data_IF_547693119604
#
_entry.id   IF_547693119604
#
_cell.length_a   1.000
_cell.length_b   1.000
_cell.length_c   1.000
_cell.angle_alpha   90.00
_cell.angle_beta   90.00
_cell.angle_gamma   90.00
#
_symmetry.space_group_name_H-M   'P 1'
#
loop_
_entity.id
_entity.type
_entity.pdbx_description
1 polymer ?
#
# COMPACT_ATOMS: atom_id res chain seq x y z
N UNK A 1 9.49 11.65 29.26
CA UNK A 1 8.54 11.02 28.43
C UNK A 1 9.87 11.12 27.44
N UNK A 2 10.42 9.91 27.10
CA UNK A 2 11.29 9.79 25.51
C UNK A 2 10.30 9.94 24.05
N UNK A 3 10.01 11.74 23.48
CA UNK A 3 9.82 11.47 22.46
C UNK A 3 10.68 11.33 21.40
N UNK A 4 11.00 10.35 21.03
CA UNK A 4 11.56 8.85 19.75
C UNK A 4 10.36 8.64 18.42
N UNK A 5 10.04 9.16 18.01
CA UNK A 5 9.52 9.63 17.07
C UNK A 5 10.59 10.89 15.93
N UNK A 6 12.41 10.24 16.19
CA UNK A 6 13.00 10.55 15.50
C UNK A 6 12.33 10.71 13.96
N UNK A 7 12.22 11.69 13.73
CA UNK A 7 11.92 12.21 12.19
C UNK A 7 12.64 11.11 10.94
N UNK A 8 12.44 10.06 10.75
CA UNK A 8 13.05 9.45 9.51
C UNK A 8 12.49 10.36 8.12
N UNK A 9 13.22 11.59 8.24
CA UNK A 9 13.73 11.73 6.73
C UNK A 9 13.33 11.12 5.58
N UNK A 10 12.03 11.40 4.65
CA UNK A 10 11.41 10.00 4.02
C UNK A 10 12.40 10.79 2.84
N UNK A 11 13.45 9.51 2.12
CA UNK A 11 14.02 9.70 0.97
C UNK A 11 13.59 9.81 -0.11
N UNK A 12 14.25 10.83 -1.26
CA UNK A 12 13.57 11.44 -2.39
C UNK A 12 13.13 10.01 -2.91
N UNK A 13 14.71 9.12 -3.12
CA UNK A 13 13.71 7.78 -3.83
C UNK A 13 13.19 6.83 -3.70
N UNK A 14 12.16 7.19 -2.09
CA UNK A 14 11.10 6.61 -1.58
C UNK A 14 9.49 7.32 -1.99
N UNK A 15 9.97 8.37 -1.37
CA UNK A 15 8.98 9.45 -2.09
C UNK A 15 8.58 9.22 -3.29
N UNK A 16 9.35 9.33 -4.50
CA UNK A 16 9.55 9.36 -5.92
C UNK A 16 8.84 7.97 -6.54
N UNK A 17 9.08 7.02 -5.75
CA UNK A 17 8.52 5.43 -5.70
C UNK A 17 7.14 5.52 -5.20
N UNK A 18 6.62 5.51 -4.25
CA UNK A 18 5.70 5.90 -3.65
C UNK A 18 4.31 6.62 -4.33
N UNK A 19 5.05 7.84 -4.40
CA UNK A 19 3.77 9.10 -5.85
C UNK A 19 4.06 8.46 -6.73
N UNK A 20 4.69 7.70 -8.01
CA UNK A 20 4.93 7.17 -8.86
C UNK A 20 3.39 5.40 -8.74
N UNK A 21 3.71 5.00 -7.51
CA UNK A 21 2.81 3.86 -7.33
C UNK A 21 1.35 4.81 -7.31
N UNK A 22 1.28 5.10 -6.09
CA UNK A 22 0.02 5.92 -5.86
C UNK A 22 -0.66 6.30 -7.02
N UNK A 23 -0.37 7.50 -7.97
CA UNK A 23 -0.66 8.24 -9.15
C UNK A 23 -0.26 7.37 -10.36
N UNK A 24 0.25 6.34 -10.64
CA UNK A 24 0.14 5.76 -12.06
C UNK A 24 -0.67 4.07 -11.44
N UNK A 25 -0.07 3.80 -10.29
CA UNK A 25 -0.92 2.08 -9.89
C UNK A 25 -2.33 2.07 -10.62
N UNK A 26 -3.00 2.57 -10.35
CA UNK A 26 -4.43 2.87 -10.19
C UNK A 26 -4.83 2.56 -11.43
N UNK A 27 -3.88 3.00 -12.73
CA UNK A 27 -5.10 2.88 -14.40
C UNK A 27 -3.93 2.57 -15.55
N UNK A 28 -2.69 2.28 -15.80
CA UNK A 28 -2.25 2.23 -16.36
C UNK A 28 -0.93 1.68 -16.54
N UNK A 29 0.01 1.02 -15.86
CA UNK A 29 0.94 0.73 -16.18
C UNK A 29 1.53 -0.52 -14.71
N UNK A 30 1.98 -1.71 -15.23
CA UNK A 30 2.95 -2.68 -14.39
C UNK A 30 3.85 -1.95 -13.97
N UNK A 31 3.67 -0.96 -12.68
CA UNK A 31 4.78 -0.57 -11.29
C UNK A 31 6.19 -1.48 -11.41
N UNK A 32 7.48 -0.85 -11.53
CA UNK A 32 8.47 -1.78 -11.24
C UNK A 32 8.49 -1.91 -9.81
N UNK A 33 9.30 -3.56 -9.70
CA UNK A 33 9.01 -3.74 -8.30
C UNK A 33 10.18 -3.15 -7.67
N UNK A 34 9.93 -2.23 -6.71
CA UNK A 34 10.55 -1.38 -5.75
C UNK A 34 12.16 -2.30 -5.50
N UNK A 35 13.40 -1.13 -5.35
CA UNK A 35 14.56 -2.01 -5.67
C UNK A 35 14.58 -1.84 -3.69
N UNK A 36 15.47 -2.97 -3.16
CA UNK A 36 15.35 -3.43 -2.19
C UNK A 36 15.28 -2.03 -1.08
N UNK A 37 16.58 -1.05 -1.09
CA UNK A 37 16.74 -0.02 -0.39
C UNK A 37 15.23 0.81 0.14
N UNK A 38 14.03 0.78 -0.94
CA UNK A 38 12.61 1.25 -1.13
C UNK A 38 12.22 0.44 0.17
N UNK A 39 12.13 -0.99 -0.43
CA UNK A 39 11.59 -2.39 0.33
C UNK A 39 12.05 -2.41 2.30
N UNK A 40 13.16 -1.76 2.17
CA UNK A 40 14.24 -2.12 3.50
C UNK A 40 13.57 -0.79 4.42
N UNK A 41 13.21 0.28 3.70
CA UNK A 41 12.75 1.60 4.36
C UNK A 41 11.27 1.47 4.29
N UNK A 42 10.40 1.25 3.68
CA UNK A 42 8.87 1.48 3.70
C UNK A 42 8.42 0.25 4.98
N UNK A 43 9.64 -1.01 5.11
CA UNK A 43 9.32 -1.94 5.79
C UNK A 43 9.51 -1.94 7.55
N UNK A 44 9.66 -0.19 7.73
CA UNK A 44 9.11 0.46 9.17
C UNK A 44 7.96 0.61 9.53
N UNK A 45 7.13 0.88 8.12
CA UNK A 45 5.96 1.34 8.12
C UNK A 45 5.08 0.14 8.12
N UNK A 46 5.27 -0.66 9.10
CA UNK A 46 3.92 -1.87 8.62
C UNK A 46 3.85 -2.64 10.35
N UNK A 47 2.87 -3.08 10.48
CA UNK A 47 2.26 -3.85 11.87
C UNK A 47 3.52 -5.35 12.10
N UNK A 48 3.62 -5.71 13.21
CA UNK A 48 4.31 -6.56 13.48
C UNK A 48 3.07 -7.83 13.72
N UNK A 49 1.96 -7.86 13.88
CA UNK A 49 1.24 -8.71 13.93
C UNK A 49 0.70 -9.04 12.38
N UNK A 50 -0.30 -10.76 12.72
CA UNK A 50 -0.72 -10.84 11.29
C UNK A 50 -2.05 -9.96 10.96
N UNK A 51 -2.59 -9.49 9.91
CA UNK A 51 -3.64 -8.62 9.37
C UNK A 51 -4.34 -9.22 8.23
N UNK A 52 -5.95 -9.02 8.53
CA UNK A 52 -6.69 -9.90 7.38
C UNK A 52 -7.16 -8.38 6.39
N UNK A 53 -7.08 -8.43 5.66
CA UNK A 53 -7.26 -7.14 4.69
C UNK A 53 -8.47 -8.00 3.26
N UNK A 54 -9.21 -6.73 2.43
CA UNK A 54 -10.07 -6.70 1.41
C UNK A 54 -8.79 -6.34 0.19
N UNK A 55 -9.83 -6.68 -0.69
CA UNK A 55 -8.79 -6.25 -2.13
C UNK A 55 -10.38 -6.51 -3.01
N UNK A 56 -10.75 -5.41 -3.76
CA UNK A 56 -11.90 -5.32 -4.58
C UNK A 56 -11.15 -5.97 -5.97
N UNK A 57 -11.46 -6.81 -6.53
CA UNK A 57 -10.53 -7.34 -8.09
C UNK A 57 -11.99 -7.52 -9.18
N UNK A 58 -11.43 -6.72 -10.27
CA UNK A 58 -12.00 -6.45 -11.79
C UNK A 58 -11.23 -7.29 -12.87
N UNK A 59 -11.75 -7.07 -14.00
CA UNK A 59 -10.86 -7.91 -15.17
C UNK A 59 -9.78 -7.16 -15.48
N UNK A 60 -9.28 -5.39 -14.90
CA UNK A 60 -8.25 -4.78 -15.21
C UNK A 60 -7.17 -5.38 -14.00
N UNK A 61 -7.59 -5.49 -13.05
CA UNK A 61 -6.25 -5.81 -11.69
C UNK A 61 -6.35 -6.94 -11.10
N UNK A 62 -7.14 -8.45 -12.02
CA UNK A 62 -6.98 -9.30 -11.19
C UNK A 62 -5.58 -10.55 -11.19
N UNK A 63 -4.87 -10.02 -12.57
CA UNK A 63 -3.60 -10.64 -12.92
C UNK A 63 -2.67 -9.80 -12.26
N UNK A 64 -2.35 -8.75 -11.51
CA UNK A 64 -1.32 -7.83 -10.89
C UNK A 64 -0.86 -8.60 -9.68
N UNK A 65 0.24 -8.66 -9.96
CA UNK A 65 1.20 -9.69 -9.02
C UNK A 65 2.47 -9.04 -8.47
N UNK A 66 2.35 -8.05 -8.88
CA UNK A 66 4.39 -7.17 -8.28
C UNK A 66 3.55 -6.62 -6.79
N UNK A 67 3.18 -5.51 -7.22
CA UNK A 67 2.57 -4.67 -5.42
C UNK A 67 1.34 -4.02 -6.03
N UNK A 68 0.21 -4.68 -4.77
CA UNK A 68 -0.85 -4.71 -5.15
C UNK A 68 -1.40 -3.97 -3.71
N UNK A 69 -2.83 -2.97 -4.12
CA UNK A 69 -3.14 -2.26 -2.49
C UNK A 69 -4.00 -3.13 -2.38
N UNK A 70 -4.25 -3.27 -1.02
CA UNK A 70 -5.55 -3.61 -0.23
C UNK A 70 -5.87 -3.02 1.16
N UNK A 71 -7.13 -3.14 1.68
CA UNK A 71 -7.86 -2.08 2.32
C UNK A 71 -8.10 -3.26 3.48
N UNK A 72 -7.90 -2.38 5.14
CA UNK A 72 -8.76 -2.69 6.03
C UNK A 72 -10.58 -2.58 5.94
N UNK A 73 -11.04 -1.62 5.44
CA UNK A 73 -12.39 -1.46 4.79
C UNK A 73 -13.03 -1.97 3.80
N UNK A 74 -13.62 -3.05 4.09
CA UNK A 74 -14.18 -3.87 2.83
C UNK A 74 -15.38 -3.37 1.77
N UNK A 75 -15.82 -2.09 2.81
CA UNK A 75 -16.63 -0.95 1.94
C UNK A 75 -15.71 -0.40 0.67
N UNK A 76 -14.30 -0.13 1.45
CA UNK A 76 -13.61 1.07 0.01
C UNK A 76 -13.06 -0.19 -0.69
N UNK A 77 -12.98 -1.32 -0.37
CA UNK A 77 -13.02 -2.34 -1.76
C UNK A 77 -13.88 -3.11 -2.67
N UNK A 78 -15.06 -2.75 -1.92
CA UNK A 78 -16.48 -2.71 -2.84
C UNK A 78 -16.06 -1.66 -3.81
N UNK A 79 -16.20 -0.84 -3.29
CA UNK A 79 -15.97 0.37 -4.66
C UNK A 79 -14.79 0.23 -6.07
N UNK A 80 -13.86 -0.51 -5.77
CA UNK A 80 -13.30 -1.01 -7.06
C UNK A 80 -13.90 -2.23 -7.62
N UNK A 81 -14.94 -2.77 -7.22
CA UNK A 81 -15.66 -4.10 -8.11
C UNK A 81 -16.47 -3.12 -9.01
N UNK A 82 -16.02 -3.78 -10.41
CA UNK A 82 -16.45 -3.46 -11.63
C UNK A 82 -16.87 -4.61 -12.60
N UNK A 83 -18.27 -4.58 -13.23
CA UNK A 83 -17.87 -5.42 -14.67
C UNK A 83 -18.54 -7.56 -13.73
N UNK A 84 -18.72 -7.37 -12.95
CA UNK A 84 -18.63 -8.87 -12.29
C UNK A 84 -17.63 -9.54 -11.76
N UNK A 85 -16.80 -8.02 -11.36
CA UNK A 85 -15.22 -8.43 -10.43
C UNK A 85 -15.90 -8.91 -9.19
N UNK A 86 -15.15 -9.30 -7.79
CA UNK A 86 -15.59 -9.79 -6.46
C UNK A 86 -14.79 -9.64 -5.22
N UNK A 87 -15.18 -9.62 -4.42
CA UNK A 87 -13.93 -9.13 -2.96
C UNK A 87 -13.39 -10.52 -2.63
N UNK A 88 -12.02 -10.15 -3.06
CA UNK A 88 -11.44 -10.85 -1.62
C UNK A 88 -10.86 -10.76 -0.83
N UNK A 89 -10.70 -11.39 0.17
CA UNK A 89 -10.07 -11.88 1.57
C UNK A 89 -8.79 -12.24 1.54
N UNK A 90 -7.96 -11.83 2.83
CA UNK A 90 -6.31 -12.83 2.60
C UNK A 90 -6.13 -12.28 4.10
N UNK A 91 -5.49 -13.00 4.70
CA UNK A 91 -4.66 -13.28 6.02
C UNK A 91 -2.83 -12.46 5.38
N UNK A 92 -2.28 -11.40 5.77
CA UNK A 92 -0.62 -11.60 5.70
C UNK A 92 -0.30 -11.51 6.64
N UNK A 93 1.49 -12.18 6.82
CA UNK A 93 2.13 -12.16 7.95
C UNK A 93 3.09 -10.73 7.50
N UNK A 94 3.56 -10.30 8.75
CA UNK A 94 4.44 -8.82 8.20
C UNK A 94 5.65 -8.87 7.11
N UNK A 95 6.28 -9.96 6.88
CA UNK A 95 6.98 -10.26 5.66
C UNK A 95 6.23 -9.78 4.22
N UNK A 96 4.88 -9.60 4.09
CA UNK A 96 4.22 -9.86 2.80
C UNK A 96 4.04 -8.58 3.21
N UNK A 97 3.74 -7.32 4.00
CA UNK A 97 3.33 -6.10 4.09
C UNK A 97 4.69 -5.33 3.36
N UNK A 98 3.98 -4.61 2.57
CA UNK A 98 5.33 -3.45 2.04
C UNK A 98 5.20 -2.38 3.19
N UNK A 99 4.30 -2.09 3.29
CA UNK A 99 3.57 -0.66 3.78
C UNK A 99 2.09 -0.38 4.20
N UNK A 100 2.10 -0.01 5.63
CA UNK A 100 0.81 0.28 6.33
C UNK A 100 0.19 1.78 6.23
N UNK A 101 -0.50 2.27 5.63
CA UNK A 101 -0.49 3.73 5.95
C UNK A 101 -1.37 4.10 7.01
N UNK A 102 -2.00 3.10 7.82
CA UNK A 102 -2.09 3.34 9.28
C UNK A 102 -1.45 3.92 10.18
N UNK A 103 -0.38 3.65 9.95
CA UNK A 103 1.14 3.70 10.93
C UNK A 103 1.41 5.17 10.40
N UNK A 104 1.31 6.00 9.08
CA UNK A 104 1.69 7.00 8.66
C UNK A 104 1.63 7.80 9.96
N UNK A 105 2.04 8.95 10.29
CA UNK A 105 1.61 10.54 10.29
C UNK A 105 1.15 10.94 9.01
N UNK A 106 0.21 12.55 9.36
CA UNK A 106 -0.30 13.22 7.92
C UNK A 106 1.04 13.81 7.08
N UNK A 107 2.28 14.44 7.61
CA UNK A 107 3.07 14.85 6.78
C UNK A 107 4.27 13.70 6.33
N UNK A 108 4.18 12.38 7.08
CA UNK A 108 4.36 11.01 6.11
C UNK A 108 3.30 10.48 4.75
N UNK A 109 2.60 10.50 5.59
CA UNK A 109 1.50 10.25 4.15
C UNK A 109 1.64 11.32 2.79
N UNK A 110 1.69 12.92 2.94
CA UNK A 110 2.09 13.80 2.15
C UNK A 110 3.47 13.65 1.19
N UNK A 111 4.45 12.94 1.96
CA UNK A 111 6.00 12.98 1.49
C UNK A 111 5.91 11.44 0.59
N UNK A 112 4.98 10.86 0.99
CA UNK A 112 4.57 9.27 0.24
C UNK A 112 4.10 9.42 -0.90
N UNK A 113 3.43 10.48 -1.01
CA UNK A 113 2.28 10.93 -2.41
C UNK A 113 1.09 10.40 -2.11
N UNK A 114 0.62 10.16 -0.85
CA UNK A 114 -0.87 9.82 -0.59
C UNK A 114 -2.09 11.20 -0.51
N UNK A 115 -3.26 10.66 -1.76
CA UNK A 115 -3.71 11.98 -1.43
C UNK A 115 -5.06 10.91 -0.90
N UNK A 116 -5.66 12.39 0.41
CA UNK A 116 -6.68 12.02 1.42
C UNK A 116 -8.06 11.61 0.91
N UNK A 117 -8.18 11.91 -0.77
CA UNK A 117 -9.57 11.83 -0.78
C UNK A 117 -9.81 10.90 -1.55
N UNK A 118 -9.64 9.18 -1.04
CA UNK A 118 -9.96 8.29 -1.79
C UNK A 118 -9.49 7.39 -1.36
N UNK A 119 -9.01 6.95 -0.04
CA UNK A 119 -8.86 5.79 0.48
C UNK A 119 -8.05 6.10 2.01
N UNK A 120 -9.16 6.10 2.84
CA UNK A 120 -8.30 6.23 4.17
C UNK A 120 -7.76 4.29 4.83
N UNK A 121 -6.88 3.92 5.22
CA UNK A 121 -6.30 2.72 5.68
C UNK A 121 -5.78 1.48 4.55
N UNK A 122 -5.00 1.79 3.31
CA UNK A 122 -4.21 1.25 2.90
C UNK A 122 -3.19 0.25 3.08
N UNK A 123 -3.07 -0.69 2.33
CA UNK A 123 -1.85 -1.15 3.34
C UNK A 123 -1.21 -1.90 0.86
N UNK A 124 -0.24 -1.72 1.36
CA UNK A 124 0.48 -2.12 0.35
C UNK A 124 1.54 -3.34 0.51
N UNK A 125 0.64 -4.49 -0.36
CA UNK A 125 1.46 -5.68 0.08
C UNK A 125 2.37 -6.19 -1.57
N UNK A 126 3.37 -6.82 -1.20
CA UNK A 126 3.88 -7.79 -1.87
C UNK A 126 3.43 -8.33 -2.84
N UNK A 127 3.23 -8.93 -3.84
CA UNK A 127 2.18 -9.25 -4.80
C UNK A 127 2.65 -11.27 -4.75
N UNK A 128 2.40 -11.76 -3.87
CA UNK A 128 2.88 -13.30 -4.20
C UNK A 128 3.44 -13.73 -5.60
N UNK A 129 4.43 -14.46 -5.24
CA UNK A 129 5.35 -15.36 -6.42
C UNK A 129 4.38 -16.04 -7.00
#
# INVERSE_FOLDING_TARGET
>A
MKNLAHIAEIPVYVSSWTDEFFHKSAFEAPIKYPKKKVIDFLSQFKKKERIKLYRGINKYNEKNKLIVSWTYDKKAAESYISDGGKIIEQEFVPSDILLDTTILNEEQKQLLGYDYKIDDKEVLAIGMK
#
